data_IF_027427370479
#
_entry.id   IF_027427370479
#
_cell.length_a   1.000
_cell.length_b   1.000
_cell.length_c   1.000
_cell.angle_alpha   90.00
_cell.angle_beta   90.00
_cell.angle_gamma   90.00
#
_symmetry.space_group_name_H-M   'P 1'
#
loop_
_entity.id
_entity.type
_entity.pdbx_description
1 polymer ?
#
# COMPACT_ATOMS: atom_id res chain seq x y z
N UNK A 1 27.08 12.10 -7.93
CA UNK A 1 26.16 10.63 -7.95
C UNK A 1 25.21 10.37 -7.00
N UNK A 2 23.98 10.46 -7.19
CA UNK A 2 23.16 9.98 -5.83
C UNK A 2 22.34 8.62 -6.34
N UNK A 3 22.25 7.72 -5.50
CA UNK A 3 21.40 6.27 -5.37
C UNK A 3 20.15 6.55 -4.92
N UNK A 4 19.44 5.32 -5.47
CA UNK A 4 17.94 5.73 -4.96
C UNK A 4 18.07 4.10 -3.85
N UNK A 5 17.93 4.23 -2.91
CA UNK A 5 17.57 3.27 -2.01
C UNK A 5 16.47 2.58 -1.32
N UNK A 6 15.80 1.55 -1.01
CA UNK A 6 14.81 1.13 -0.52
C UNK A 6 14.64 2.18 0.76
N UNK A 7 14.09 2.66 0.86
CA UNK A 7 13.84 3.59 2.43
C UNK A 7 13.48 2.74 3.54
N UNK A 8 11.93 2.17 3.05
CA UNK A 8 11.24 0.85 3.90
C UNK A 8 10.50 0.05 2.83
N UNK A 9 9.81 -1.06 3.95
CA UNK A 9 8.69 -1.84 3.36
C UNK A 9 7.74 -2.57 4.76
N UNK A 10 6.39 -2.58 4.07
CA UNK A 10 5.33 -3.28 4.85
C UNK A 10 5.69 -4.61 4.20
N UNK A 11 5.99 -6.06 4.77
CA UNK A 11 5.88 -7.38 4.25
C UNK A 11 5.16 -8.25 4.50
N UNK A 12 4.40 -8.29 3.77
CA UNK A 12 3.08 -9.22 3.41
C UNK A 12 1.90 -9.31 4.24
N UNK A 13 1.44 -7.72 4.43
CA UNK A 13 0.35 -7.51 4.80
C UNK A 13 -1.05 -7.57 3.94
N UNK A 14 -1.98 -7.88 4.06
CA UNK A 14 -3.35 -8.45 3.96
C UNK A 14 -4.02 -6.86 3.23
N UNK A 15 -4.61 -7.41 2.22
CA UNK A 15 -5.81 -6.60 0.93
C UNK A 15 -6.96 -6.74 2.30
N UNK A 16 -7.56 -5.33 2.81
CA UNK A 16 -8.60 -5.53 3.58
C UNK A 16 -9.69 -4.88 2.27
N UNK A 17 -9.09 -3.85 1.71
CA UNK A 17 -10.59 -3.21 0.71
C UNK A 17 -9.98 -3.52 -0.58
N UNK A 18 -10.82 -3.56 -1.81
CA UNK A 18 -10.29 -2.70 -2.79
C UNK A 18 -11.57 -2.09 -3.54
N UNK A 19 -11.79 -1.03 -3.75
CA UNK A 19 -12.39 0.03 -3.84
C UNK A 19 -12.32 1.12 -5.14
N UNK A 20 -12.93 0.30 -6.15
CA UNK A 20 -12.94 0.91 -7.73
C UNK A 20 -13.17 2.50 -7.83
N UNK A 21 -14.61 3.02 -7.05
CA UNK A 21 -14.86 3.86 -7.34
C UNK A 21 -14.57 5.26 -6.32
N UNK A 22 -12.91 4.98 -5.21
CA UNK A 22 -12.66 5.74 -4.72
C UNK A 22 -11.41 6.59 -5.18
N UNK A 23 -11.02 7.91 -4.76
CA UNK A 23 -9.79 8.31 -5.47
C UNK A 23 -8.59 6.80 -4.82
N UNK A 24 -7.99 7.15 -6.26
CA UNK A 24 -7.03 6.02 -6.16
C UNK A 24 -5.31 6.39 -5.58
N UNK A 25 -5.45 5.51 -4.78
CA UNK A 25 -4.10 5.49 -3.67
C UNK A 25 -4.06 3.89 -3.46
N UNK A 26 -3.33 4.12 -2.11
CA UNK A 26 -3.18 2.57 -0.90
C UNK A 26 -3.42 3.33 0.73
N UNK A 27 -4.59 3.30 0.86
CA UNK A 27 -4.87 3.58 2.23
C UNK A 27 -4.56 2.83 3.42
N UNK A 28 -3.42 2.90 3.95
CA UNK A 28 -2.90 2.04 4.69
C UNK A 28 -2.96 2.37 6.54
N UNK A 29 -3.03 1.70 7.73
CA UNK A 29 -3.24 1.64 9.20
C UNK A 29 -1.92 2.17 9.56
N UNK A 30 -2.60 3.67 10.53
CA UNK A 30 -1.40 4.57 10.72
C UNK A 30 -0.22 4.17 11.59
N UNK A 31 -0.58 2.99 12.11
CA UNK A 31 0.35 2.28 13.02
C UNK A 31 1.50 1.45 11.86
N UNK A 32 0.85 0.92 10.97
CA UNK A 32 1.88 0.48 10.14
C UNK A 32 2.80 1.37 9.17
N UNK A 33 2.32 2.57 9.54
CA UNK A 33 2.65 3.84 8.35
C UNK A 33 3.65 4.20 9.09
N UNK A 34 3.83 4.54 10.10
CA UNK A 34 4.40 4.68 10.96
C UNK A 34 5.49 3.90 11.77
N UNK A 35 5.35 2.54 11.95
CA UNK A 35 6.30 1.37 11.71
C UNK A 35 7.20 1.19 10.77
N UNK A 36 6.54 1.72 9.43
CA UNK A 36 7.64 1.72 8.36
C UNK A 36 8.11 3.26 7.65
N UNK A 37 7.90 3.77 8.48
CA UNK A 37 8.33 6.02 8.52
C UNK A 37 7.66 5.94 6.88
N UNK A 38 6.80 5.52 6.48
CA UNK A 38 6.30 6.08 5.27
C UNK A 38 4.69 6.90 5.58
N UNK A 39 4.79 8.26 4.44
CA UNK A 39 4.70 9.20 5.15
C UNK A 39 3.11 8.90 4.20
N UNK A 40 2.03 10.03 4.60
CA UNK A 40 0.84 10.34 3.72
C UNK A 40 1.18 10.94 2.50
N UNK A 41 0.77 10.68 1.44
CA UNK A 41 1.16 11.38 0.35
C UNK A 41 2.33 11.04 -0.21
N UNK A 42 3.52 9.87 0.56
CA UNK A 42 4.14 9.88 -0.24
C UNK A 42 4.21 8.01 -1.14
N UNK A 43 4.78 8.29 -2.35
CA UNK A 43 4.86 7.40 -4.02
C UNK A 43 5.41 6.12 -3.02
N UNK A 44 4.64 4.98 -3.34
CA UNK A 44 5.22 3.32 -2.89
C UNK A 44 4.89 2.34 -3.78
N UNK A 45 5.60 1.26 -4.21
CA UNK A 45 5.49 0.26 -4.56
C UNK A 45 4.54 -0.80 -4.28
N UNK A 46 4.00 -1.53 -4.68
CA UNK A 46 2.59 -2.23 -4.42
C UNK A 46 2.83 -3.43 -5.32
N UNK A 47 3.67 -4.18 -4.54
CA UNK A 47 4.14 -5.79 -4.90
C UNK A 47 3.29 -7.03 -4.84
N UNK A 48 2.24 -7.54 -5.72
CA UNK A 48 0.98 -8.62 -5.17
C UNK A 48 1.63 -10.00 -5.16
N UNK A 49 1.97 -10.67 -4.04
CA UNK A 49 2.35 -12.11 -3.99
C UNK A 49 1.41 -12.71 -4.38
N UNK A 50 0.18 -13.13 -4.42
CA UNK A 50 -1.27 -13.70 -5.07
C UNK A 50 -0.85 -13.46 -6.51
N UNK A 51 -0.99 -12.69 -7.03
CA UNK A 51 -1.39 -12.42 -8.65
C UNK A 51 0.20 -12.11 -8.99
N UNK A 52 1.20 -11.67 -9.02
CA UNK A 52 2.12 -11.13 -9.71
C UNK A 52 2.37 -9.65 -9.44
N UNK A 53 1.06 -9.24 -10.08
CA UNK A 53 0.98 -7.63 -9.95
C UNK A 53 2.02 -6.45 -9.49
N UNK A 54 3.23 -5.66 -10.41
CA UNK A 54 3.91 -4.88 -9.60
C UNK A 54 3.42 -3.55 -10.19
N UNK A 55 2.68 -2.28 -9.12
CA UNK A 55 2.61 -1.09 -9.60
C UNK A 55 2.85 0.05 -8.44
N UNK A 56 2.82 1.56 -8.78
CA UNK A 56 3.08 2.59 -8.12
C UNK A 56 2.29 3.30 -7.86
N UNK A 57 1.66 4.09 -6.40
CA UNK A 57 0.30 4.68 -6.32
C UNK A 57 1.38 5.53 -4.93
N UNK A 58 0.50 6.08 -4.39
CA UNK A 58 1.04 6.98 -2.96
C UNK A 58 0.17 6.25 -1.70
N UNK A 59 0.90 6.61 -0.79
CA UNK A 59 0.04 6.16 0.39
C UNK A 59 -1.07 7.42 0.89
N UNK A 60 -2.18 6.89 1.76
CA UNK A 60 -3.31 7.49 2.84
C UNK A 60 -3.05 7.07 4.22
N UNK A 61 -3.31 7.81 4.76
CA UNK A 61 -3.66 7.14 6.23
C UNK A 61 -4.53 6.98 6.26
N UNK A 62 -5.15 5.47 6.99
CA UNK A 62 -6.22 4.64 7.70
C UNK A 62 -6.53 5.26 8.74
N UNK A 63 -7.59 4.82 9.65
CA UNK A 63 -8.06 4.87 11.17
C UNK A 63 -6.99 3.92 11.56
N UNK A 64 -6.07 4.50 12.77
CA UNK A 64 -4.99 3.64 13.44
C UNK A 64 -5.79 2.80 14.32
N UNK A 65 -4.37 1.65 14.78
CA UNK A 65 -4.71 0.43 14.59
C UNK A 65 -6.30 -0.30 14.11
N UNK A 66 -6.90 -0.22 12.73
CA UNK A 66 -7.80 -0.83 12.12
C UNK A 66 -7.16 -1.67 11.42
N UNK A 67 -5.54 -1.98 11.13
CA UNK A 67 -5.58 -2.96 10.39
C UNK A 67 -5.70 -2.83 8.92
N UNK A 68 -6.26 -1.92 8.41
CA UNK A 68 -6.52 -1.32 7.28
C UNK A 68 -5.45 -1.50 5.93
N UNK A 69 -5.67 -2.12 4.93
CA UNK A 69 -5.00 -1.81 3.70
C UNK A 69 -6.04 -1.52 2.70
N UNK A 70 -6.30 -0.87 1.92
CA UNK A 70 -7.63 -0.44 0.52
C UNK A 70 -6.69 -0.20 -0.50
N UNK A 71 -6.63 -0.85 -0.99
CA UNK A 71 -6.46 -0.30 -2.29
C UNK A 71 -7.69 -0.13 -3.45
N UNK A 72 -7.49 0.99 -4.07
CA UNK A 72 -8.52 2.49 -4.31
C UNK A 72 -8.41 2.75 -5.98
N UNK A 73 -9.28 3.32 -6.49
CA UNK A 73 -9.37 3.59 -7.94
C UNK A 73 -8.87 2.86 -8.39
N UNK A 74 -8.40 3.50 -9.69
CA UNK A 74 -7.62 1.95 -10.52
C UNK A 74 -7.31 0.94 -10.46
N UNK A 75 -6.25 1.35 -9.03
CA UNK A 75 -5.32 0.00 -8.25
C UNK A 75 -6.00 -1.11 -7.86
N UNK A 76 -7.13 -0.56 -7.65
CA UNK A 76 -8.30 -1.73 -7.16
C UNK A 76 -8.29 -3.21 -8.35
N UNK A 77 -7.68 -3.24 -9.60
CA UNK A 77 -8.15 -3.89 -10.52
C UNK A 77 -6.98 -4.72 -10.07
N UNK A 78 -5.93 -4.26 -9.79
CA UNK A 78 -4.39 -4.99 -9.39
C UNK A 78 -4.65 -6.32 -7.89
N UNK A 79 -5.02 -5.90 -7.35
CA UNK A 79 -5.52 -6.61 -6.19
C UNK A 79 -6.93 -6.96 -5.44
N UNK A 80 -6.97 -7.80 -4.60
CA UNK A 80 -8.34 -8.29 -3.90
C UNK A 80 -8.44 -8.36 -2.46
N UNK A 81 -9.64 -8.40 -1.86
CA UNK A 81 -9.39 -8.77 -0.16
C UNK A 81 -8.70 -9.84 -0.24
N UNK A 82 -8.04 -10.05 1.01
CA UNK A 82 -7.52 -11.01 1.14
C UNK A 82 -5.89 -11.52 0.24
N UNK A 83 -5.65 -10.51 -0.74
CA UNK A 83 -4.12 -11.18 -1.40
C UNK A 83 -3.22 -10.14 -0.24
N UNK A 84 -1.81 -10.75 -0.71
CA UNK A 84 -1.00 -10.60 0.48
C UNK A 84 -0.20 -9.47 -0.58
N UNK A 85 0.12 -8.07 0.08
CA UNK A 85 1.05 -7.15 -0.77
C UNK A 85 2.69 -7.09 0.32
N UNK A 86 3.63 -6.53 -0.70
CA UNK A 86 4.53 -5.85 0.18
C UNK A 86 4.41 -4.55 -0.62
N UNK A 87 3.99 -3.31 0.22
CA UNK A 87 4.46 -2.42 0.27
C UNK A 87 6.05 -1.32 0.29
N UNK A 88 6.54 -0.74 -0.13
CA UNK A 88 8.11 -0.30 -0.45
C UNK A 88 8.04 1.05 -0.73
N UNK A 89 8.53 2.07 0.05
CA UNK A 89 8.89 2.94 -0.65
C UNK A 89 10.78 3.15 -0.61
#
# INVERSE_FOLDING_TARGET
>A
MQRTMLKSKLHRVSTTHAELHYEGSCAIDEDLLDTANIREYEQIDIWNVNNGERFTTYALRAERGSGVISVNGSAARRAAPGDILIIAS
#
